data_IF_115445741100
#
_entry.id   IF_115445741100
#
_cell.length_a   1.000
_cell.length_b   1.000
_cell.length_c   1.000
_cell.angle_alpha   90.00
_cell.angle_beta   90.00
_cell.angle_gamma   90.00
#
_symmetry.space_group_name_H-M   'P 1'
#
loop_
_entity.id
_entity.type
_entity.pdbx_description
1 polymer ?
#
# COMPACT_ATOMS: atom_id res chain seq x y z
N UNK A 1 22.11 -45.39 -14.84
CA UNK A 1 23.11 -45.23 -15.80
C UNK A 1 23.64 -43.75 -16.20
N UNK A 2 25.47 -44.24 -15.75
CA UNK A 2 26.32 -44.30 -16.62
C UNK A 2 26.30 -43.19 -17.78
N UNK A 3 26.75 -41.99 -17.64
CA UNK A 3 28.44 -41.52 -18.21
C UNK A 3 29.07 -40.62 -18.11
N UNK A 4 29.53 -40.44 -17.01
CA UNK A 4 31.49 -39.63 -17.20
C UNK A 4 31.64 -39.18 -18.27
N UNK A 5 32.12 -37.98 -18.78
CA UNK A 5 32.72 -37.63 -20.11
C UNK A 5 34.10 -36.38 -19.21
N UNK A 6 35.28 -37.16 -19.86
CA UNK A 6 36.16 -36.17 -19.49
C UNK A 6 36.76 -35.83 -20.81
N UNK A 7 37.88 -34.64 -20.88
CA UNK A 7 38.10 -33.59 -22.11
C UNK A 7 38.43 -32.51 -21.66
N UNK A 8 39.51 -32.13 -21.34
CA UNK A 8 41.26 -32.88 -22.17
C UNK A 8 41.75 -31.92 -23.15
N UNK A 9 42.64 -30.71 -22.18
CA UNK A 9 44.01 -30.56 -23.02
C UNK A 9 43.95 -30.02 -24.51
N UNK A 10 44.51 -28.92 -24.73
CA UNK A 10 45.76 -28.45 -26.03
C UNK A 10 45.86 -26.69 -25.81
N UNK A 11 47.00 -26.79 -26.34
CA UNK A 11 47.31 -25.21 -26.89
C UNK A 11 47.62 -24.16 -25.93
N UNK A 12 48.49 -23.65 -25.45
CA UNK A 12 48.87 -22.44 -24.67
C UNK A 12 50.08 -21.77 -26.36
N UNK A 13 49.37 -20.47 -26.52
CA UNK A 13 49.97 -20.08 -27.31
C UNK A 13 50.49 -18.52 -27.27
N UNK A 14 51.76 -18.25 -26.81
CA UNK A 14 52.26 -16.94 -26.60
C UNK A 14 52.81 -16.17 -27.68
N UNK A 15 51.95 -15.37 -28.55
CA UNK A 15 51.93 -14.20 -29.53
C UNK A 15 52.36 -13.08 -28.43
N UNK A 16 53.94 -12.56 -28.76
CA UNK A 16 54.27 -11.33 -28.49
C UNK A 16 54.08 -9.96 -28.56
N UNK A 17 52.90 -9.66 -28.66
CA UNK A 17 52.06 -8.42 -29.55
C UNK A 17 52.33 -7.20 -28.93
N UNK A 18 53.17 -6.43 -29.37
CA UNK A 18 53.38 -4.94 -28.92
C UNK A 18 52.10 -4.06 -29.03
N UNK A 19 51.47 -4.07 -27.61
CA UNK A 19 50.26 -3.66 -27.40
C UNK A 19 50.57 -2.25 -27.20
N UNK A 20 50.26 -1.15 -28.43
CA UNK A 20 50.25 0.19 -28.53
C UNK A 20 49.14 0.47 -27.90
N UNK A 21 49.21 1.11 -26.70
CA UNK A 21 48.57 1.30 -25.50
C UNK A 21 47.91 2.81 -25.86
N UNK A 22 46.61 2.68 -26.77
CA UNK A 22 46.10 3.82 -27.24
C UNK A 22 45.45 4.39 -26.49
N UNK A 23 45.67 5.46 -26.02
CA UNK A 23 45.06 6.19 -24.71
C UNK A 23 43.48 6.44 -24.91
N UNK A 24 42.81 6.00 -23.77
CA UNK A 24 41.37 5.87 -23.96
C UNK A 24 40.30 7.08 -24.41
N UNK A 25 40.31 7.16 -25.80
CA UNK A 25 39.92 7.83 -26.52
C UNK A 25 38.83 8.70 -25.66
N UNK A 26 39.11 10.06 -25.09
CA UNK A 26 38.35 10.66 -24.05
C UNK A 26 36.88 11.06 -24.37
N UNK A 27 35.62 10.26 -23.63
CA UNK A 27 34.61 9.98 -24.41
C UNK A 27 33.78 11.47 -23.72
N UNK A 28 33.66 12.14 -24.96
CA UNK A 28 33.33 13.44 -24.99
C UNK A 28 31.92 13.94 -23.99
N UNK A 29 32.53 14.75 -22.97
CA UNK A 29 31.07 14.76 -22.39
C UNK A 29 29.80 15.37 -22.65
N UNK A 30 28.76 14.26 -22.52
CA UNK A 30 27.70 14.54 -23.37
C UNK A 30 27.16 15.33 -22.72
N UNK A 31 26.63 16.58 -23.12
CA UNK A 31 26.22 18.00 -22.58
C UNK A 31 24.49 18.26 -21.79
N UNK A 32 24.02 16.60 -21.93
CA UNK A 32 22.74 16.52 -20.77
C UNK A 32 22.98 15.05 -20.96
N UNK A 33 23.06 14.58 -19.46
CA UNK A 33 22.67 13.61 -19.14
C UNK A 33 21.62 12.64 -18.38
N UNK A 34 20.34 12.09 -18.79
CA UNK A 34 19.21 11.65 -17.96
C UNK A 34 20.15 10.97 -16.69
N UNK A 35 19.65 10.73 -15.50
CA UNK A 35 20.59 9.62 -14.48
C UNK A 35 19.36 8.60 -14.38
N UNK A 36 19.73 7.76 -14.05
CA UNK A 36 18.79 6.77 -13.83
C UNK A 36 17.92 7.03 -12.72
N UNK A 37 16.72 6.45 -13.07
CA UNK A 37 15.53 7.03 -11.77
C UNK A 37 15.45 5.34 -10.57
N UNK A 38 16.07 6.13 -9.51
CA UNK A 38 15.93 4.78 -8.59
C UNK A 38 14.21 4.22 -8.73
N UNK A 39 14.75 3.16 -8.11
CA UNK A 39 13.53 2.42 -7.47
C UNK A 39 12.51 3.20 -6.40
N UNK A 40 11.61 3.34 -6.38
CA UNK A 40 11.12 4.01 -5.35
C UNK A 40 10.30 2.66 -4.20
N UNK A 41 10.53 2.80 -3.18
CA UNK A 41 9.46 2.27 -1.80
C UNK A 41 8.44 3.08 -1.87
N UNK A 42 6.97 2.82 -1.56
CA UNK A 42 6.28 3.20 -0.99
C UNK A 42 5.52 2.61 0.24
N UNK A 43 4.87 3.53 1.50
CA UNK A 43 4.03 1.79 1.87
C UNK A 43 2.82 1.61 2.00
N UNK A 44 2.57 1.00 2.86
CA UNK A 44 0.99 0.23 2.63
C UNK A 44 0.20 0.96 1.52
N UNK A 45 -0.18 1.64 1.66
CA UNK A 45 -0.95 2.71 0.39
C UNK A 45 -0.36 4.02 -0.30
N UNK A 46 -0.84 4.67 -1.52
CA UNK A 46 -0.33 5.65 -1.64
C UNK A 46 0.48 5.68 -2.96
N UNK A 47 1.00 6.94 -3.48
CA UNK A 47 1.63 6.66 -4.47
C UNK A 47 3.25 7.78 -4.83
N UNK A 48 4.17 6.87 -5.34
CA UNK A 48 5.56 7.53 -5.54
C UNK A 48 5.18 8.56 -6.17
N UNK A 49 6.13 10.16 -5.85
CA UNK A 49 5.79 11.28 -6.73
C UNK A 49 7.64 10.57 -7.59
N UNK A 50 7.09 10.51 -8.84
CA UNK A 50 8.34 10.14 -9.97
C UNK A 50 8.87 11.48 -10.18
N UNK A 51 10.00 11.89 -10.69
CA UNK A 51 10.44 13.68 -10.83
C UNK A 51 11.64 13.01 -12.25
N UNK A 52 11.84 13.70 -13.30
CA UNK A 52 12.98 12.91 -14.00
C UNK A 52 14.38 13.97 -13.95
N UNK A 53 15.36 13.05 -13.45
CA UNK A 53 16.75 13.26 -12.74
C UNK A 53 17.62 13.43 -14.36
N UNK A 54 18.01 14.70 -14.20
CA UNK A 54 18.94 14.95 -15.10
C UNK A 54 20.64 15.92 -14.85
N UNK A 55 21.83 15.83 -15.40
CA UNK A 55 22.91 16.04 -15.00
C UNK A 55 23.08 17.15 -16.22
N UNK A 56 23.78 18.44 -16.00
CA UNK A 56 23.86 19.34 -17.72
C UNK A 56 25.19 19.64 -17.22
N UNK A 57 25.77 19.94 -18.34
CA UNK A 57 27.16 20.47 -19.11
C UNK A 57 27.16 22.00 -18.23
N UNK A 58 28.11 22.74 -18.02
CA UNK A 58 28.90 23.79 -18.66
C UNK A 58 28.19 24.83 -19.35
N UNK A 59 27.35 25.50 -19.58
CA UNK A 59 26.89 26.55 -20.91
C UNK A 59 25.83 25.59 -21.65
N UNK A 60 24.70 24.95 -20.62
CA UNK A 60 23.99 24.59 -20.92
C UNK A 60 22.88 25.17 -20.79
N UNK A 61 21.33 25.45 -21.29
CA UNK A 61 20.10 25.78 -20.65
C UNK A 61 18.90 24.65 -20.98
N UNK A 62 18.60 24.15 -20.04
CA UNK A 62 17.68 23.12 -20.15
C UNK A 62 16.06 23.94 -20.31
N UNK A 63 15.42 23.43 -21.16
CA UNK A 63 13.60 24.16 -21.76
C UNK A 63 13.00 23.50 -21.19
N UNK A 64 12.83 21.97 -21.48
CA UNK A 64 11.71 21.60 -20.53
C UNK A 64 12.11 20.22 -20.46
N UNK A 65 11.58 19.34 -19.60
CA UNK A 65 12.08 18.29 -18.92
C UNK A 65 10.86 17.59 -18.59
N UNK A 66 10.39 15.95 -19.49
CA UNK A 66 8.98 15.21 -19.48
C UNK A 66 9.12 13.98 -19.17
N UNK A 67 8.02 13.55 -18.68
CA UNK A 67 7.97 11.77 -18.62
C UNK A 67 6.69 11.66 -19.47
N UNK A 68 6.91 10.50 -19.77
CA UNK A 68 5.67 9.23 -20.20
C UNK A 68 5.76 8.18 -19.84
N UNK A 69 5.36 7.81 -19.19
CA UNK A 69 5.04 6.44 -18.84
C UNK A 69 4.05 5.41 -19.00
N UNK A 70 4.43 3.93 -19.05
CA UNK A 70 3.29 2.87 -20.00
C UNK A 70 3.70 2.16 -18.98
N UNK A 71 2.64 1.17 -18.29
CA UNK A 71 2.50 -0.19 -17.76
C UNK A 71 2.24 -1.33 -18.38
N UNK A 72 2.69 -2.08 -18.49
CA UNK A 72 2.72 -2.84 -20.08
C UNK A 72 2.37 -2.64 -21.19
N UNK A 73 1.52 -2.47 -22.10
CA UNK A 73 1.37 -1.46 -23.56
C UNK A 73 0.71 -0.53 -23.02
N UNK A 74 -0.47 -0.54 -22.27
CA UNK A 74 -0.85 1.23 -21.88
C UNK A 74 -0.23 1.95 -21.47
N UNK A 75 -0.39 3.45 -21.96
CA UNK A 75 0.02 4.96 -21.30
C UNK A 75 -1.13 5.52 -20.54
N UNK A 76 0.12 5.35 -19.11
CA UNK A 76 -0.50 5.81 -17.85
C UNK A 76 -0.66 7.12 -17.66
N UNK A 77 0.48 8.00 -18.32
CA UNK A 77 0.57 9.28 -18.36
C UNK A 77 1.10 10.32 -19.26
N UNK A 78 1.47 11.03 -20.16
CA UNK A 78 1.77 11.32 -21.11
C UNK A 78 2.65 12.73 -20.58
N UNK A 79 3.97 13.30 -21.06
CA UNK A 79 4.01 14.33 -21.02
C UNK A 79 4.42 15.17 -19.95
N UNK A 80 4.30 14.54 -18.72
CA UNK A 80 4.02 15.35 -17.36
C UNK A 80 5.50 15.45 -16.63
N UNK A 81 5.23 16.50 -16.10
CA UNK A 81 7.25 17.19 -15.51
C UNK A 81 7.28 16.04 -14.44
N UNK A 82 6.17 15.83 -13.29
CA UNK A 82 6.22 14.87 -12.16
C UNK A 82 5.18 13.85 -12.89
N UNK A 83 5.22 12.64 -11.76
CA UNK A 83 4.21 11.70 -11.77
C UNK A 83 3.69 11.08 -10.59
N UNK A 84 2.79 10.98 -10.31
CA UNK A 84 2.26 10.04 -8.92
C UNK A 84 1.99 8.63 -9.42
N UNK A 85 2.64 7.56 -8.90
CA UNK A 85 2.41 6.06 -9.28
C UNK A 85 2.61 5.24 -8.19
N UNK A 86 1.45 4.28 -8.66
CA UNK A 86 0.96 3.51 -7.22
C UNK A 86 2.32 2.27 -7.69
N UNK A 87 2.49 1.38 -6.66
CA UNK A 87 3.61 0.52 -6.82
C UNK A 87 3.02 -0.51 -7.95
N UNK A 88 4.50 -1.26 -8.88
CA UNK A 88 4.04 -1.71 -10.05
C UNK A 88 5.37 -1.59 -10.99
N UNK A 89 5.52 -2.33 -12.12
CA UNK A 89 6.59 -2.26 -12.73
C UNK A 89 5.96 -1.19 -14.15
N UNK A 90 6.78 -0.45 -14.48
CA UNK A 90 6.61 1.22 -15.12
C UNK A 90 7.84 1.09 -16.43
N UNK A 91 7.44 1.29 -17.86
CA UNK A 91 8.66 2.29 -19.16
C UNK A 91 8.30 3.28 -18.50
N UNK A 92 9.53 4.22 -17.84
CA UNK A 92 9.41 5.17 -18.09
C UNK A 92 10.40 5.71 -18.84
N UNK A 93 9.57 7.10 -20.30
CA UNK A 93 10.29 7.59 -21.03
C UNK A 93 10.67 9.07 -20.46
N UNK A 94 12.18 9.44 -20.52
CA UNK A 94 12.14 10.63 -20.09
C UNK A 94 13.14 11.60 -21.29
N UNK A 95 12.10 12.74 -21.75
CA UNK A 95 12.43 13.90 -23.00
C UNK A 95 13.06 14.99 -21.89
N UNK A 96 14.10 15.32 -22.32
CA UNK A 96 14.69 16.43 -21.97
C UNK A 96 14.94 17.51 -23.17
N UNK A 97 14.53 18.94 -23.61
CA UNK A 97 14.66 19.90 -24.37
C UNK A 97 15.59 20.62 -23.86
N UNK A 98 16.54 20.94 -24.58
CA UNK A 98 17.71 21.71 -23.83
C UNK A 98 18.76 22.89 -25.18
N UNK A 99 18.95 23.76 -24.58
CA UNK A 99 19.93 24.49 -25.82
C UNK A 99 21.44 24.93 -25.55
N UNK A 100 22.09 24.14 -26.03
CA UNK A 100 23.33 24.38 -26.37
C UNK A 100 24.61 25.00 -27.48
N UNK A 101 25.20 25.48 -27.60
CA UNK A 101 26.22 26.56 -28.51
C UNK A 101 25.16 27.18 -29.38
N UNK A 102 23.83 27.97 -28.86
CA UNK A 102 22.90 28.48 -29.55
C UNK A 102 21.89 27.89 -30.20
N UNK A 103 22.14 26.35 -30.35
CA UNK A 103 21.33 25.35 -30.84
C UNK A 103 20.10 24.64 -30.53
N UNK A 104 19.15 24.25 -30.31
CA UNK A 104 18.07 23.85 -29.56
C UNK A 104 18.09 22.31 -30.24
N UNK A 105 18.29 21.61 -28.98
CA UNK A 105 18.45 19.44 -29.04
C UNK A 105 17.80 18.99 -28.04
N UNK A 106 17.58 17.45 -28.35
CA UNK A 106 16.54 16.86 -27.50
C UNK A 106 17.65 15.22 -26.84
N UNK A 107 17.32 15.19 -25.72
CA UNK A 107 17.79 13.92 -25.08
C UNK A 107 16.68 13.19 -24.44
N UNK A 108 16.64 11.81 -25.02
CA UNK A 108 15.99 10.84 -24.51
C UNK A 108 16.55 9.67 -23.48
N UNK A 109 15.83 8.87 -22.66
CA UNK A 109 15.98 8.16 -22.31
C UNK A 109 15.14 7.25 -21.38
N UNK A 110 14.81 6.08 -22.03
CA UNK A 110 13.67 5.01 -21.57
C UNK A 110 14.68 4.14 -20.72
N UNK A 111 13.36 3.65 -19.57
CA UNK A 111 14.36 2.69 -18.25
C UNK A 111 12.67 2.05 -17.88
N UNK A 112 13.46 0.87 -17.26
CA UNK A 112 12.15 0.66 -16.47
C UNK A 112 12.41 1.08 -15.22
N UNK A 113 11.00 1.19 -14.72
CA UNK A 113 11.09 1.70 -13.08
C UNK A 113 10.14 0.73 -11.91
N UNK A 114 10.77 0.19 -11.16
CA UNK A 114 9.76 -0.69 -10.16
C UNK A 114 9.55 0.50 -9.36
N UNK A 115 8.11 0.43 -9.16
CA UNK A 115 7.58 1.10 -7.73
C UNK A 115 7.50 -0.28 -6.67
N UNK A 116 8.00 -0.38 -5.68
CA UNK A 116 8.14 -1.42 -5.06
C UNK A 116 6.86 -1.07 -3.81
N UNK A 117 6.13 -1.91 -3.35
CA UNK A 117 5.38 -1.47 -2.12
C UNK A 117 6.57 -2.06 -1.19
N UNK A 118 6.52 -1.37 0.05
CA UNK A 118 7.38 -1.74 1.50
C UNK A 118 7.05 -2.46 2.64
N UNK A 119 6.94 -1.90 3.86
CA UNK A 119 5.67 -2.78 4.31
C UNK A 119 5.12 -2.96 4.94
N UNK A 120 4.45 -3.51 5.24
CA UNK A 120 2.51 -3.89 5.02
C UNK A 120 2.28 -3.04 6.20
N UNK A 121 0.59 -2.79 5.72
CA UNK A 121 0.42 -1.95 7.38
C UNK A 121 0.31 -3.02 8.54
N UNK A 122 0.61 -1.66 9.53
CA UNK A 122 0.90 -2.31 11.03
C UNK A 122 -0.85 -1.79 11.50
N UNK A 123 -0.96 -2.49 12.97
CA UNK A 123 -2.03 -1.78 13.56
C UNK A 123 -2.20 -0.91 14.13
N UNK A 124 -0.35 -0.39 14.07
CA UNK A 124 0.01 1.23 14.71
C UNK A 124 -0.21 2.33 13.54
N UNK A 125 -0.02 1.48 11.92
CA UNK A 125 -0.39 2.42 11.08
C UNK A 125 -2.35 2.61 11.13
N UNK A 126 -3.23 1.42 11.63
CA UNK A 126 -4.52 1.59 11.67
C UNK A 126 -4.86 2.52 13.17
N UNK A 127 -4.07 2.42 14.09
CA UNK A 127 -4.64 3.61 15.59
C UNK A 127 -4.24 5.19 15.35
N UNK A 128 -4.07 5.38 14.03
CA UNK A 128 -4.67 6.40 13.47
C UNK A 128 -6.54 7.16 13.09
N UNK A 129 -7.21 5.83 12.84
CA UNK A 129 -8.87 5.36 12.49
C UNK A 129 -9.40 5.62 13.98
N UNK A 130 -8.97 6.08 14.32
CA UNK A 130 -10.08 6.42 16.01
C UNK A 130 -11.55 6.73 15.21
N UNK A 131 -12.71 6.56 15.96
CA UNK A 131 -13.63 7.51 16.21
C UNK A 131 -12.75 8.55 17.65
N UNK A 132 -14.37 8.75 18.32
CA UNK A 132 -13.92 9.87 19.11
C UNK A 132 -14.48 10.20 20.90
N UNK A 133 -14.60 11.09 21.43
CA UNK A 133 -15.70 11.32 22.44
C UNK A 133 -17.02 10.94 22.98
N UNK A 134 -17.81 12.17 22.29
CA UNK A 134 -19.50 12.19 22.52
C UNK A 134 -19.84 11.07 21.36
N UNK A 135 -20.26 11.13 20.16
CA UNK A 135 -20.22 9.76 19.41
C UNK A 135 -19.38 9.26 19.09
N UNK A 136 -19.12 9.93 17.74
CA UNK A 136 -17.83 11.11 17.93
C UNK A 136 -18.22 12.38 17.86
N UNK A 137 -17.29 13.36 17.74
CA UNK A 137 -17.14 14.60 17.27
C UNK A 137 -15.70 15.22 16.83
N UNK A 138 -14.67 14.92 17.31
CA UNK A 138 -13.64 15.19 17.09
C UNK A 138 -12.59 14.82 16.35
N UNK A 139 -12.76 13.50 15.87
CA UNK A 139 -11.66 12.32 14.60
C UNK A 139 -12.28 12.10 13.83
N UNK A 140 -11.37 12.36 12.44
CA UNK A 140 -11.69 11.56 11.38
C UNK A 140 -11.27 10.25 11.69
N UNK A 141 -12.41 9.13 11.43
CA UNK A 141 -12.09 8.02 11.00
C UNK A 141 -11.99 8.06 9.43
N UNK A 142 -11.50 6.33 9.05
CA UNK A 142 -11.35 6.15 8.00
C UNK A 142 -12.63 5.52 7.53
N UNK A 143 -13.48 5.58 6.63
CA UNK A 143 -14.59 5.13 5.97
C UNK A 143 -14.74 3.22 5.19
N UNK A 144 -15.21 2.73 5.30
CA UNK A 144 -14.95 1.30 4.59
C UNK A 144 -13.96 1.67 3.38
N UNK A 145 -14.51 2.51 2.81
CA UNK A 145 -13.92 2.24 1.56
C UNK A 145 -12.14 3.28 1.39
N UNK A 146 -12.09 3.60 2.23
CA UNK A 146 -10.89 4.01 2.70
C UNK A 146 -9.69 3.07 3.74
N UNK A 147 -10.29 2.59 4.59
CA UNK A 147 -9.87 1.47 5.16
C UNK A 147 -9.85 0.55 4.44
N UNK A 148 -10.51 -0.06 3.26
CA UNK A 148 -10.43 -1.40 2.21
C UNK A 148 -9.38 -0.89 1.18
N UNK A 149 -9.03 0.71 1.11
CA UNK A 149 -8.07 1.18 0.44
C UNK A 149 -6.89 1.15 0.82
N UNK A 150 -7.30 1.14 1.85
CA UNK A 150 -5.47 0.65 2.96
C UNK A 150 -4.81 -0.52 2.99
N UNK A 151 -5.92 -1.52 3.31
CA UNK A 151 -5.32 -3.05 3.80
C UNK A 151 -5.24 -3.65 2.33
N UNK A 152 -5.93 -3.04 0.93
CA UNK A 152 -6.21 -3.39 -0.01
C UNK A 152 -7.21 -4.73 -0.39
N UNK A 153 -7.88 -5.21 0.58
CA UNK A 153 -8.87 -6.09 0.39
C UNK A 153 -10.08 -5.24 0.29
N UNK A 154 -11.07 -6.08 -0.19
CA UNK A 154 -12.68 -5.44 0.50
C UNK A 154 -13.06 -5.70 1.69
N UNK A 155 -12.12 -6.51 2.33
CA UNK A 155 -13.11 -6.92 3.46
C UNK A 155 -13.97 -8.26 3.02
N UNK A 156 -14.07 -8.98 4.17
CA UNK A 156 -15.58 -9.99 4.43
C UNK A 156 -16.07 -9.83 5.79
N UNK A 157 -17.52 -9.19 5.49
CA UNK A 157 -18.17 -8.95 6.93
C UNK A 157 -19.76 -9.24 6.45
N UNK A 158 -20.41 -9.35 8.01
CA UNK A 158 -21.30 -9.21 7.69
C UNK A 158 -22.28 -7.67 8.54
N UNK A 159 -23.55 -7.38 8.30
CA UNK A 159 -24.01 -6.35 8.33
C UNK A 159 -25.62 -6.68 9.21
N UNK A 160 -25.93 -5.94 10.38
CA UNK A 160 -27.02 -5.80 10.78
C UNK A 160 -27.27 -4.58 10.92
N UNK A 161 -28.84 -4.90 11.18
CA UNK A 161 -29.61 -3.75 11.49
C UNK A 161 -29.59 -3.32 13.30
N UNK A 162 -29.63 -2.56 13.96
CA UNK A 162 -29.49 -2.16 15.71
C UNK A 162 -30.66 -2.94 16.10
N UNK A 163 -32.03 -3.68 15.06
CA UNK A 163 -32.69 -4.29 15.85
C UNK A 163 -32.53 -5.97 16.25
N UNK A 164 -31.74 -5.95 14.41
CA UNK A 164 -31.19 -7.46 14.32
C UNK A 164 -30.22 -7.92 15.49
N UNK A 165 -28.96 -6.81 15.40
CA UNK A 165 -28.04 -7.42 17.29
C UNK A 165 -29.12 -7.18 18.09
N UNK A 166 -29.49 -6.82 18.74
CA UNK A 166 -30.32 -6.75 20.08
C UNK A 166 -31.33 -8.10 20.10
N UNK A 167 -32.19 -8.58 18.90
CA UNK A 167 -32.91 -9.62 18.92
C UNK A 167 -31.50 -10.76 19.22
N UNK A 168 -31.03 -10.87 18.19
CA UNK A 168 -29.31 -11.94 18.71
C UNK A 168 -28.76 -11.83 19.27
N UNK A 169 -29.03 -11.10 20.64
CA UNK A 169 -28.38 -10.71 21.59
C UNK A 169 -29.33 -11.32 22.67
N UNK A 170 -30.58 -10.71 22.82
CA UNK A 170 -31.46 -11.84 23.59
C UNK A 170 -31.56 -13.18 23.37
N UNK A 171 -31.36 -13.27 22.31
CA UNK A 171 -31.63 -15.16 21.92
C UNK A 171 -30.27 -15.40 22.45
N UNK A 172 -29.15 -15.38 22.81
CA UNK A 172 -28.01 -15.62 23.21
C UNK A 172 -28.29 -15.69 24.82
N UNK A 173 -28.30 -14.69 25.40
CA UNK A 173 -29.19 -14.88 26.85
C UNK A 173 -29.92 -16.23 26.74
N UNK A 174 -31.11 -16.57 26.59
CA UNK A 174 -31.75 -17.94 26.41
C UNK A 174 -31.13 -18.81 26.05
N UNK A 175 -29.87 -18.96 25.47
CA UNK A 175 -29.20 -20.02 25.24
C UNK A 175 -27.78 -20.50 26.38
N UNK A 176 -27.48 -19.41 26.92
CA UNK A 176 -26.38 -18.97 27.95
C UNK A 176 -26.89 -18.64 29.34
N UNK A 177 -27.25 -19.86 29.82
CA UNK A 177 -27.28 -19.40 31.09
C UNK A 177 -26.61 -19.19 32.13
N UNK A 178 -25.38 -18.40 32.28
CA UNK A 178 -24.48 -17.67 32.87
C UNK A 178 -24.36 -16.40 32.90
N UNK A 179 -24.93 -15.61 34.74
CA UNK A 179 -25.05 -14.20 35.15
C UNK A 179 -24.25 -13.19 34.53
N UNK A 180 -22.75 -14.03 34.30
CA UNK A 180 -21.22 -12.80 34.10
C UNK A 180 -22.28 -12.61 32.37
N UNK A 181 -22.58 -13.72 31.60
CA UNK A 181 -23.03 -13.01 30.05
C UNK A 181 -23.57 -12.32 29.66
N UNK A 182 -25.04 -13.09 30.88
CA UNK A 182 -26.32 -11.58 30.72
C UNK A 182 -26.01 -10.17 30.92
N UNK A 183 -25.41 -10.03 31.98
CA UNK A 183 -24.74 -8.88 32.51
C UNK A 183 -24.08 -8.19 31.24
N UNK A 184 -23.34 -9.01 30.77
CA UNK A 184 -22.73 -7.96 29.14
C UNK A 184 -23.26 -8.19 27.94
N UNK A 185 -24.03 -9.23 28.07
CA UNK A 185 -25.37 -8.91 26.77
C UNK A 185 -26.45 -7.57 27.16
N UNK A 186 -26.86 -7.32 28.30
CA UNK A 186 -27.50 -6.38 28.59
C UNK A 186 -26.77 -4.65 28.22
N UNK A 187 -25.61 -4.88 28.49
CA UNK A 187 -24.34 -3.81 28.39
C UNK A 187 -24.45 -3.91 26.56
N UNK A 188 -24.22 -4.61 26.25
CA UNK A 188 -24.19 -4.47 24.50
C UNK A 188 -25.39 -4.07 24.15
N UNK A 189 -26.78 -4.55 24.65
CA UNK A 189 -28.01 -3.57 24.18
C UNK A 189 -28.22 -2.50 24.57
N UNK A 190 -27.71 -2.30 25.69
CA UNK A 190 -27.99 -0.70 25.93
C UNK A 190 -26.93 0.28 25.07
N UNK A 191 -25.20 -0.29 24.93
CA UNK A 191 -25.02 0.52 23.73
C UNK A 191 -25.50 0.61 22.33
N UNK A 192 -25.94 -0.67 21.48
CA UNK A 192 -26.78 -0.58 20.34
C UNK A 192 -28.06 -0.20 20.67
N UNK A 193 -28.50 0.36 21.60
CA UNK A 193 -29.86 1.28 21.89
C UNK A 193 -29.42 2.85 21.31
N UNK A 194 -28.53 2.99 22.42
CA UNK A 194 -27.75 4.14 22.41
C UNK A 194 -27.45 4.89 21.20
N UNK A 195 -26.66 3.89 20.08
CA UNK A 195 -26.04 4.32 18.76
C UNK A 195 -27.72 4.43 17.74
N UNK A 196 -28.69 3.49 18.32
CA UNK A 196 -30.07 3.59 17.40
C UNK A 196 -30.48 5.26 17.82
N UNK A 197 -30.88 5.38 19.34
CA UNK A 197 -30.92 6.75 19.29
C UNK A 197 -30.27 8.04 18.73
N UNK A 198 -28.97 7.81 18.27
CA UNK A 198 -28.12 8.99 17.69
C UNK A 198 -27.96 8.58 16.03
N UNK A 199 -29.12 7.65 15.67
CA UNK A 199 -28.77 7.92 14.20
C UNK A 199 -28.30 6.87 13.32
N UNK A 200 -27.43 5.34 13.96
CA UNK A 200 -27.11 4.76 13.57
C UNK A 200 -28.47 3.36 12.72
N UNK A 201 -28.48 3.11 11.48
CA UNK A 201 -29.15 2.16 10.96
C UNK A 201 -28.55 1.09 10.40
N UNK A 202 -27.62 0.98 10.07
CA UNK A 202 -26.17 0.12 9.60
C UNK A 202 -25.00 -0.21 10.56
N UNK A 203 -24.84 -1.48 11.10
CA UNK A 203 -23.91 -1.68 11.49
C UNK A 203 -23.07 -2.78 10.98
N UNK A 204 -21.91 -2.93 10.16
CA UNK A 204 -20.90 -3.76 9.72
C UNK A 204 -19.79 -4.19 10.35
N UNK A 205 -19.71 -5.74 10.52
CA UNK A 205 -18.56 -6.10 11.26
C UNK A 205 -17.43 -6.65 10.11
N UNK A 206 -16.33 -6.65 9.98
CA UNK A 206 -15.38 -6.44 8.52
C UNK A 206 -13.94 -6.92 9.08
N UNK A 207 -14.01 -8.78 8.47
CA UNK A 207 -12.72 -8.87 8.44
C UNK A 207 -11.78 -8.62 7.40
N UNK A 208 -10.81 -8.52 7.76
CA UNK A 208 -9.67 -7.81 6.68
C UNK A 208 -8.25 -8.39 6.43
N UNK A 209 -8.38 -9.46 5.29
CA UNK A 209 -6.93 -10.24 5.69
C UNK A 209 -5.81 -9.11 4.50
N UNK A 210 -5.03 -8.62 4.99
CA UNK A 210 -3.89 -8.12 4.76
C UNK A 210 -2.68 -8.92 4.04
N UNK A 211 -1.83 -7.94 3.56
CA UNK A 211 -0.73 -8.15 3.22
C UNK A 211 -0.52 -9.76 2.30
N UNK A 212 -2.09 -10.53 2.19
CA UNK A 212 -2.04 -11.88 1.23
C UNK A 212 -2.00 -12.90 2.75
N UNK A 213 -2.88 -12.33 3.84
CA UNK A 213 -3.24 -13.06 5.02
C UNK A 213 -2.25 -13.51 5.73
N UNK A 214 -1.78 -12.40 5.86
CA UNK A 214 -0.61 -12.25 7.15
C UNK A 214 -0.94 -11.53 8.35
N UNK A 215 -2.11 -10.95 8.30
CA UNK A 215 -2.37 -9.75 9.39
C UNK A 215 -3.92 -10.00 8.95
N UNK A 216 -4.91 -10.74 10.12
CA UNK A 216 -6.16 -10.43 10.16
C UNK A 216 -6.83 -9.28 11.06
N UNK A 217 -7.23 -8.00 10.35
CA UNK A 217 -8.24 -6.85 11.59
C UNK A 217 -9.64 -7.42 10.94
N UNK A 218 -10.05 -7.01 12.32
CA UNK A 218 -11.39 -6.67 12.22
C UNK A 218 -12.07 -5.09 12.76
N UNK A 219 -12.79 -5.29 12.09
CA UNK A 219 -13.03 -3.74 12.18
C UNK A 219 -14.76 -3.66 12.16
N UNK A 220 -15.43 -2.92 12.89
CA UNK A 220 -16.90 -2.73 13.14
C UNK A 220 -16.89 -1.24 12.45
N UNK A 221 -18.05 -1.11 11.61
CA UNK A 221 -18.55 0.19 11.30
C UNK A 221 -19.74 0.42 11.61
N UNK A 222 -20.33 2.03 11.74
CA UNK A 222 -21.28 2.48 12.18
C UNK A 222 -22.22 3.53 10.88
N UNK A 223 -23.04 2.89 9.91
CA UNK A 223 -23.56 3.53 8.81
C UNK A 223 -21.89 4.10 8.10
N UNK A 224 -21.14 3.18 8.01
CA UNK A 224 -20.07 3.33 6.99
C UNK A 224 -19.11 3.87 7.22
N UNK A 225 -18.79 4.55 8.42
CA UNK A 225 -17.90 4.98 9.53
C UNK A 225 -17.21 4.32 10.54
N UNK A 226 -16.27 4.21 10.49
CA UNK A 226 -15.38 3.12 11.91
C UNK A 226 -15.50 3.20 12.82
N UNK A 227 -16.14 2.75 13.77
CA UNK A 227 -16.02 2.90 15.01
C UNK A 227 -14.60 2.21 15.80
N UNK A 228 -14.15 1.18 15.33
CA UNK A 228 -13.12 0.60 15.90
C UNK A 228 -12.10 -0.62 14.87
N UNK A 229 -11.42 -1.26 15.37
CA UNK A 229 -10.39 -1.91 14.65
C UNK A 229 -9.01 -2.47 15.75
N UNK A 230 -9.16 -4.32 15.54
CA UNK A 230 -8.32 -4.87 16.32
C UNK A 230 -7.71 -5.44 15.05
N UNK A 231 -6.73 -6.55 16.02
CA UNK A 231 -5.51 -7.59 15.37
C UNK A 231 -6.19 -8.91 15.89
N UNK A 232 -6.35 -9.97 15.49
CA UNK A 232 -6.40 -10.95 15.59
C UNK A 232 -4.97 -11.32 16.50
N UNK A 233 -3.51 -11.08 16.52
CA UNK A 233 -2.43 -11.32 17.19
C UNK A 233 -2.62 -10.21 18.78
N UNK A 234 -3.33 -9.45 18.70
CA UNK A 234 -3.90 -8.60 19.90
C UNK A 234 -4.83 -9.17 20.99
N UNK A 235 -5.63 -10.10 20.29
CA UNK A 235 -7.13 -10.86 21.21
C UNK A 235 -6.68 -11.29 22.01
N UNK A 236 -5.48 -11.66 22.57
CA UNK A 236 -4.38 -12.86 23.66
C UNK A 236 -4.77 -11.29 24.53
N UNK A 237 -6.26 -10.87 25.63
CA UNK A 237 -6.25 -10.17 26.68
C UNK A 237 -6.56 -8.93 26.88
N UNK A 238 -7.64 -7.85 27.35
CA UNK A 238 -8.28 -7.01 27.48
C UNK A 238 -8.50 -6.02 26.22
N UNK A 239 -9.57 -5.26 26.23
CA UNK A 239 -9.71 -4.25 27.34
C UNK A 239 -11.83 -4.03 27.46
N UNK A 240 -12.13 -3.90 28.74
CA UNK A 240 -13.25 -4.13 28.94
C UNK A 240 -14.70 -4.21 28.45
N UNK A 241 -15.15 -2.55 27.78
CA UNK A 241 -16.17 -2.55 27.57
C UNK A 241 -16.52 -2.85 25.78
N UNK A 242 -16.14 -2.58 25.23
CA UNK A 242 -16.38 -2.83 23.44
C UNK A 242 -16.12 -4.42 23.34
N UNK A 243 -15.28 -5.08 24.50
CA UNK A 243 -15.53 -6.66 24.42
C UNK A 243 -16.24 -7.09 25.22
N UNK A 244 -17.76 -6.22 25.62
CA UNK A 244 -18.77 -7.16 25.45
C UNK A 244 -19.20 -7.43 23.94
N UNK A 245 -19.69 -6.41 23.32
CA UNK A 245 -20.01 -7.22 21.80
C UNK A 245 -19.06 -8.02 21.37
N UNK A 246 -18.21 -7.55 21.25
CA UNK A 246 -17.01 -8.27 20.61
C UNK A 246 -16.84 -9.72 21.29
N UNK A 247 -16.82 -9.88 22.43
CA UNK A 247 -16.77 -11.30 22.99
C UNK A 247 -18.49 -12.40 22.25
N UNK A 248 -19.33 -11.45 22.74
CA UNK A 248 -20.68 -11.65 22.16
C UNK A 248 -20.47 -12.64 20.99
N UNK A 249 -20.49 -11.27 19.91
CA UNK A 249 -19.89 -11.54 18.66
C UNK A 249 -18.83 -13.17 18.23
N UNK A 250 -18.04 -12.77 19.31
CA UNK A 250 -16.77 -13.67 18.91
C UNK A 250 -17.06 -15.41 19.15
N UNK A 251 -17.92 -15.48 20.65
CA UNK A 251 -18.84 -16.58 21.17
C UNK A 251 -19.67 -17.48 20.02
N UNK A 252 -20.06 -16.23 18.98
CA UNK A 252 -20.70 -17.30 17.75
C UNK A 252 -20.11 -17.97 16.96
N UNK A 253 -19.05 -18.12 16.86
CA UNK A 253 -17.90 -18.01 16.17
C UNK A 253 -17.03 -19.93 15.90
#
# INVERSE_FOLDING_TARGET
MRRTLLGLVTALALAAGSALVAAPAEAAQKPVTIKKITTRSIDWYGTALVKPSVKKAKKVKVLKKTLTVRQGGKVVRRNRTAVKLAPGTYRVSTRVVYRFKGKKRVATRAQTLLVRQGRCATLRDFRTLKSDPTFSPDVVGDSVAAVSAKLRTSGTGERYTPEELIALLELFKLAIDEPEFDALADQAIAEVKALQEQGVTELEDREYRACGGKITVFASFANGELMGAEDDSDLSFTVPSRVAVDRAMAALR
#
